data_IF_678249377935
#
_entry.id   IF_678249377935
#
_cell.length_a   1.000
_cell.length_b   1.000
_cell.length_c   1.000
_cell.angle_alpha   90.00
_cell.angle_beta   90.00
_cell.angle_gamma   90.00
#
_symmetry.space_group_name_H-M   'P 1'
#
loop_
_entity.id
_entity.type
_entity.pdbx_description
1 polymer ?
#
# COMPACT_ATOMS: atom_id res chain seq x y z
N UNK A 1 -19.27 4.31 5.64
CA UNK A 1 -19.15 3.66 4.54
C UNK A 1 -17.83 2.38 4.80
N UNK A 2 -16.84 2.18 6.10
CA UNK A 2 -15.67 1.14 5.74
C UNK A 2 -16.34 -0.22 6.37
N UNK A 3 -17.39 -0.34 6.55
CA UNK A 3 -18.08 -1.30 6.96
C UNK A 3 -18.53 -2.72 6.05
N UNK A 4 -18.42 -1.81 4.71
CA UNK A 4 -18.59 -2.87 3.56
C UNK A 4 -17.75 -3.23 3.03
N UNK A 5 -16.10 -2.74 3.92
CA UNK A 5 -14.81 -3.60 3.21
C UNK A 5 -14.78 -4.50 3.80
N UNK A 6 -15.25 -4.70 5.22
CA UNK A 6 -14.27 -6.37 5.81
C UNK A 6 -15.07 -7.07 5.54
N UNK A 7 -16.66 -7.25 4.31
CA UNK A 7 -17.24 -8.56 4.19
C UNK A 7 -17.11 -8.89 3.29
N UNK A 8 -16.43 -8.55 2.34
CA UNK A 8 -16.06 -8.53 1.15
C UNK A 8 -14.42 -8.85 0.59
N UNK A 9 -13.93 -9.91 0.83
CA UNK A 9 -13.01 -10.26 -0.15
C UNK A 9 -13.04 -10.97 -1.29
N UNK A 10 -14.51 -11.12 -2.04
CA UNK A 10 -15.17 -11.51 -2.78
C UNK A 10 -15.42 -10.44 -3.66
N UNK A 11 -14.26 -10.77 -4.98
CA UNK A 11 -14.69 -10.33 -5.87
C UNK A 11 -14.64 -8.97 -7.06
N UNK A 12 -15.28 -7.85 -6.52
CA UNK A 12 -15.43 -6.64 -7.25
C UNK A 12 -14.57 -5.23 -7.37
N UNK A 13 -13.75 -5.25 -6.29
CA UNK A 13 -12.47 -4.57 -5.74
C UNK A 13 -10.89 -4.72 -5.27
N UNK A 14 -9.76 -4.17 -5.87
CA UNK A 14 -8.55 -4.64 -4.81
C UNK A 14 -7.83 -3.32 -4.21
N UNK A 15 -7.53 -3.26 -2.93
CA UNK A 15 -7.49 -2.51 -1.98
C UNK A 15 -6.10 -2.42 -1.52
N UNK A 16 -5.10 -1.76 -1.97
CA UNK A 16 -4.03 -1.31 -1.73
C UNK A 16 -3.96 -0.13 -0.43
N UNK A 17 -2.97 -0.72 0.92
CA UNK A 17 -3.30 0.00 1.57
C UNK A 17 -1.45 0.46 2.51
N UNK A 18 -1.75 1.83 2.50
CA UNK A 18 -0.44 2.38 3.32
C UNK A 18 -0.21 2.68 4.59
N UNK A 19 0.46 1.92 5.67
CA UNK A 19 -0.14 2.18 6.66
C UNK A 19 1.17 2.63 7.87
N UNK A 20 1.22 3.63 7.83
CA UNK A 20 1.98 4.86 8.87
C UNK A 20 1.67 6.43 8.83
N UNK A 21 1.48 6.65 10.04
CA UNK A 21 1.51 7.78 10.24
C UNK A 21 1.34 9.25 9.40
N UNK A 22 0.48 9.65 9.00
CA UNK A 22 0.80 10.66 7.45
C UNK A 22 1.85 12.20 8.38
N UNK A 23 3.68 11.39 7.67
CA UNK A 23 4.33 12.58 7.96
C UNK A 23 5.36 12.41 6.95
N UNK A 24 6.34 13.81 6.94
CA UNK A 24 7.02 13.75 6.09
C UNK A 24 8.04 12.37 6.69
N UNK A 25 8.92 11.70 5.38
CA UNK A 25 9.81 10.65 5.51
C UNK A 25 9.03 9.21 5.35
N UNK A 26 7.76 9.15 5.46
CA UNK A 26 6.82 8.10 5.54
C UNK A 26 7.04 7.29 4.00
N UNK A 27 6.81 8.56 2.99
CA UNK A 27 6.69 8.34 1.58
C UNK A 27 5.42 8.37 0.82
N UNK A 28 4.15 8.63 2.35
CA UNK A 28 2.79 8.85 1.25
C UNK A 28 2.60 9.61 0.06
N UNK A 29 3.01 10.23 -0.13
CA UNK A 29 3.56 11.14 -1.51
C UNK A 29 4.13 10.35 -2.49
N UNK A 30 4.93 10.15 -2.83
CA UNK A 30 5.84 8.73 -3.10
C UNK A 30 4.83 7.44 -3.76
N UNK A 31 4.05 7.24 -2.71
CA UNK A 31 2.95 6.16 -2.83
C UNK A 31 2.21 6.72 -3.79
N UNK A 32 1.52 7.91 -3.42
CA UNK A 32 0.20 8.38 -4.44
C UNK A 32 0.71 8.85 -5.40
N UNK A 33 1.98 9.27 -6.29
CA UNK A 33 2.54 9.06 -7.04
C UNK A 33 2.48 7.62 -7.98
N UNK A 34 2.94 6.72 -7.29
CA UNK A 34 3.21 5.18 -7.68
C UNK A 34 1.40 5.09 -8.23
N UNK A 35 0.68 4.90 -7.39
CA UNK A 35 -0.72 4.40 -7.13
C UNK A 35 -1.52 5.17 -8.29
N UNK A 36 -1.01 6.72 -8.86
CA UNK A 36 -1.68 7.08 -9.59
C UNK A 36 -1.06 6.50 -11.01
N UNK A 37 0.03 6.32 -10.80
CA UNK A 37 0.97 5.47 -12.35
C UNK A 37 0.12 4.41 -12.78
N UNK A 38 0.30 3.73 -11.16
CA UNK A 38 0.12 2.74 -11.90
C UNK A 38 -1.59 2.53 -12.49
N UNK A 39 -2.75 3.34 -12.34
CA UNK A 39 -4.13 3.39 -12.94
C UNK A 39 -3.90 3.69 -14.66
N UNK A 40 -2.93 4.93 -14.58
CA UNK A 40 -2.49 5.06 -15.82
C UNK A 40 -1.90 4.01 -16.70
N UNK A 41 -0.71 3.05 -16.29
CA UNK A 41 -0.48 2.37 -16.96
C UNK A 41 -1.41 1.04 -17.12
N UNK A 42 -2.37 0.88 -16.18
CA UNK A 42 -3.47 -0.31 -16.02
C UNK A 42 -4.76 0.20 -17.61
N UNK A 43 -4.58 1.70 -17.55
CA UNK A 43 -5.63 1.96 -18.57
C UNK A 43 -4.76 1.97 -19.90
N UNK A 44 -3.37 2.31 -19.93
CA UNK A 44 -3.02 2.71 -21.26
C UNK A 44 -2.66 1.30 -21.80
N UNK A 45 -2.45 0.52 -20.94
CA UNK A 45 -2.10 -0.91 -21.55
C UNK A 45 -2.88 -1.54 -21.62
N UNK A 46 -4.59 -1.62 -21.75
CA UNK A 46 -5.67 -2.10 -21.81
C UNK A 46 -6.09 -3.23 -20.83
N UNK A 47 -5.29 -3.19 -19.45
CA UNK A 47 -4.93 -4.51 -18.96
C UNK A 47 -6.37 -4.49 -17.86
N UNK A 48 -6.89 -5.73 -17.82
CA UNK A 48 -8.09 -6.33 -17.52
C UNK A 48 -8.00 -6.83 -15.56
N UNK A 49 -7.96 -5.36 -15.10
CA UNK A 49 -7.62 -4.98 -13.57
C UNK A 49 -9.07 -4.37 -12.86
N UNK A 50 -9.37 -5.47 -12.00
CA UNK A 50 -10.73 -4.54 -11.08
C UNK A 50 -10.04 -3.14 -10.70
N UNK A 51 -10.94 -2.58 -9.85
CA UNK A 51 -11.20 -1.39 -9.73
C UNK A 51 -10.33 -1.30 -8.53
N UNK A 52 -8.81 -0.51 -8.78
CA UNK A 52 -7.99 -0.55 -7.75
C UNK A 52 -7.97 0.82 -6.84
N UNK A 53 -8.26 0.71 -5.52
CA UNK A 53 -8.23 1.74 -4.32
C UNK A 53 -7.26 1.81 -3.62
N UNK A 54 -6.47 2.66 -3.27
CA UNK A 54 -5.51 3.34 -2.41
C UNK A 54 -6.35 3.60 -0.56
N UNK A 55 -6.00 3.34 0.34
CA UNK A 55 -6.32 3.10 1.83
C UNK A 55 -5.29 3.74 2.11
N UNK A 56 -4.93 5.31 2.88
CA UNK A 56 -4.08 5.46 3.43
C UNK A 56 -4.80 5.55 5.22
N UNK A 57 -3.98 5.10 6.29
CA UNK A 57 -4.03 4.95 7.43
C UNK A 57 -3.32 5.75 8.37
N UNK A 58 -3.78 6.50 9.24
CA UNK A 58 -2.49 7.41 9.76
C UNK A 58 -2.91 8.72 9.64
N UNK A 59 -3.99 9.30 8.79
CA UNK A 59 -4.55 10.31 8.57
C UNK A 59 -4.79 11.45 9.80
N UNK A 60 -4.65 12.75 10.10
CA UNK A 60 -5.28 13.52 11.08
C UNK A 60 -5.89 14.55 10.69
N UNK A 61 -7.55 13.95 10.73
CA UNK A 61 -8.38 15.17 9.90
C UNK A 61 -8.36 16.30 10.85
N UNK A 62 -7.84 16.41 12.09
CA UNK A 62 -8.64 17.37 12.96
C UNK A 62 -7.02 18.45 13.24
N UNK A 63 -5.76 17.94 12.62
CA UNK A 63 -4.63 18.59 12.67
C UNK A 63 -4.27 19.09 11.33
N UNK A 64 -4.65 18.85 10.37
CA UNK A 64 -4.93 18.89 8.65
C UNK A 64 -3.23 19.90 8.72
N UNK A 65 -2.48 18.75 9.18
CA UNK A 65 -0.63 19.43 8.93
C UNK A 65 -1.17 19.52 7.24
N UNK A 66 -0.11 20.48 6.99
CA UNK A 66 0.26 21.27 5.65
C UNK A 66 0.90 19.80 4.68
N UNK A 67 1.17 19.23 5.13
CA UNK A 67 1.89 17.53 4.54
C UNK A 67 0.61 17.49 3.95
N UNK A 68 -0.40 16.54 4.88
CA UNK A 68 -2.14 16.30 4.79
C UNK A 68 -2.59 16.73 3.43
N UNK A 69 -2.35 18.24 3.74
CA UNK A 69 -3.34 19.01 2.66
C UNK A 69 -2.61 19.24 1.14
N UNK A 70 -1.06 18.66 1.12
CA UNK A 70 -0.32 18.50 0.17
C UNK A 70 -0.81 17.39 -0.70
N UNK A 71 -1.14 15.76 -0.18
CA UNK A 71 -1.48 14.54 -0.29
C UNK A 71 -2.81 14.75 -0.19
N UNK A 72 -3.88 15.31 -0.11
CA UNK A 72 -5.34 15.83 -0.92
C UNK A 72 -5.49 16.67 -2.04
N UNK A 73 -4.70 17.46 -1.87
CA UNK A 73 -4.65 18.24 -3.09
C UNK A 73 -4.40 17.89 -4.30
N UNK A 74 -3.11 17.04 -4.06
CA UNK A 74 -2.70 15.94 -5.12
C UNK A 74 -3.70 15.07 -5.76
N UNK A 75 -4.51 14.31 -4.80
CA UNK A 75 -5.39 13.65 -5.13
C UNK A 75 -6.48 14.11 -5.75
N UNK A 76 -7.12 15.43 -5.17
CA UNK A 76 -7.92 15.89 -6.03
C UNK A 76 -7.23 16.42 -7.37
N UNK A 77 -6.29 17.23 -7.54
CA UNK A 77 -5.98 17.58 -9.27
C UNK A 77 -6.05 16.45 -10.00
N UNK A 78 -5.19 15.45 -9.39
CA UNK A 78 -5.49 14.13 -10.14
C UNK A 78 -6.77 13.17 -10.42
N UNK A 79 -7.63 13.95 -9.65
CA UNK A 79 -9.45 13.48 -10.14
C UNK A 79 -9.25 11.89 -9.79
N UNK A 80 -8.60 11.60 -8.65
CA UNK A 80 -8.93 10.12 -7.94
C UNK A 80 -9.30 9.81 -6.65
N UNK A 81 -9.81 10.90 -6.15
CA UNK A 81 -10.61 11.19 -4.77
C UNK A 81 -11.48 9.92 -4.51
N UNK A 82 -12.33 9.27 -5.62
CA UNK A 82 -13.14 7.94 -5.71
C UNK A 82 -12.15 6.82 -5.48
N UNK A 83 -10.52 6.80 -5.74
CA UNK A 83 -9.84 5.50 -5.63
C UNK A 83 -9.02 6.09 -4.19
N UNK A 84 -8.59 7.06 -3.42
CA UNK A 84 -8.09 6.81 -2.32
C UNK A 84 -8.72 7.35 -0.90
N UNK A 85 -8.79 6.81 -0.40
CA UNK A 85 -9.78 6.85 1.07
C UNK A 85 -8.53 7.21 2.11
N UNK A 86 -8.13 8.39 3.02
CA UNK A 86 -7.99 8.42 3.92
C UNK A 86 -8.61 8.17 4.94
N UNK A 87 -7.65 7.75 6.41
CA UNK A 87 -8.18 6.81 7.55
C UNK A 87 -7.67 7.28 8.58
N UNK A 88 -8.41 8.32 10.01
CA UNK A 88 -7.80 8.51 10.96
C UNK A 88 -7.03 7.47 11.64
N UNK A 89 -5.84 8.50 12.22
CA UNK A 89 -4.77 7.40 13.28
C UNK A 89 -5.72 6.71 14.09
N UNK A 90 -5.24 5.53 13.93
CA UNK A 90 -5.86 3.75 14.63
C UNK A 90 -4.53 2.87 15.35
N UNK A 91 -5.57 2.51 16.64
CA UNK A 91 -4.14 2.01 17.51
C UNK A 91 -4.98 0.40 16.70
N UNK A 92 -6.14 -0.17 16.42
CA UNK A 92 -6.81 -0.79 15.73
C UNK A 92 -6.66 -1.12 14.17
N UNK A 93 -5.25 -2.12 13.63
CA UNK A 93 -5.03 -2.25 12.58
C UNK A 93 -5.60 -3.21 11.42
N UNK A 94 -6.25 -4.39 12.54
CA UNK A 94 -6.84 -5.52 12.39
C UNK A 94 -7.68 -5.08 11.16
N UNK A 95 -8.64 -4.44 11.60
CA UNK A 95 -9.38 -4.82 10.72
C UNK A 95 -9.45 -4.05 9.19
N UNK A 96 -8.44 -2.71 8.58
CA UNK A 96 -8.08 -2.41 7.98
C UNK A 96 -6.84 -3.75 7.02
N UNK A 97 -5.90 -4.23 7.96
CA UNK A 97 -5.19 -5.45 7.23
C UNK A 97 -6.43 -6.72 6.74
N UNK A 98 -7.72 -6.86 7.23
CA UNK A 98 -8.09 -7.83 6.93
C UNK A 98 -8.78 -7.33 5.84
N UNK A 99 -9.07 -6.41 5.28
CA UNK A 99 -9.71 -5.37 4.41
C UNK A 99 -9.11 -4.96 2.88
N UNK A 100 -7.70 -5.61 3.02
CA UNK A 100 -6.65 -5.33 1.95
C UNK A 100 -6.06 -6.65 1.66
N UNK A 101 -5.77 -6.11 0.14
CA UNK A 101 -4.91 -7.20 -0.68
C UNK A 101 -3.63 -7.14 -1.08
N UNK A 102 -2.77 -6.02 -0.69
CA UNK A 102 -1.31 -5.86 -0.63
C UNK A 102 -1.13 -4.92 0.21
N UNK A 103 -0.45 -4.72 1.51
CA UNK A 103 0.49 -4.26 2.06
C UNK A 103 1.59 -3.36 1.16
N UNK A 104 1.33 -2.01 1.27
CA UNK A 104 2.55 -0.69 0.66
C UNK A 104 3.21 -0.47 2.06
N UNK A 105 4.95 -0.40 2.20
CA UNK A 105 5.42 0.02 3.40
C UNK A 105 6.62 1.16 2.68
N UNK A 106 5.80 2.11 2.59
CA UNK A 106 6.92 2.92 1.44
C UNK A 106 7.51 3.96 2.20
N UNK A 107 8.15 3.68 3.12
CA UNK A 107 8.92 4.65 4.26
C UNK A 107 10.07 4.78 3.28
N UNK A 108 10.74 6.24 3.48
CA UNK A 108 11.90 6.04 3.08
C UNK A 108 12.94 6.84 4.26
N UNK A 109 12.83 6.55 5.84
CA UNK A 109 13.64 6.55 7.00
C UNK A 109 14.40 5.57 6.72
N UNK A 110 16.02 5.50 6.84
CA UNK A 110 16.57 4.69 7.19
C UNK A 110 16.24 3.86 8.73
N UNK A 111 15.63 4.80 9.54
CA UNK A 111 15.91 4.38 10.74
C UNK A 111 13.92 3.62 10.98
N UNK A 112 13.24 3.13 10.20
CA UNK A 112 12.55 2.37 10.50
C UNK A 112 12.75 1.14 10.94
N UNK A 113 13.25 0.55 12.45
CA UNK A 113 13.94 -0.60 12.60
C UNK A 113 13.01 -2.03 12.97
N UNK A 114 12.08 -1.62 12.80
CA UNK A 114 11.60 -2.95 13.41
C UNK A 114 10.22 -3.37 12.45
N UNK A 115 9.41 -2.53 11.21
CA UNK A 115 8.66 -2.62 10.68
C UNK A 115 7.31 -3.42 11.11
N UNK A 116 6.95 -3.50 12.38
CA UNK A 116 5.99 -4.03 13.14
C UNK A 116 4.28 -4.49 12.06
N UNK A 117 4.33 -3.12 11.47
CA UNK A 117 2.93 -3.39 10.87
C UNK A 117 3.37 -4.47 9.65
N UNK A 118 4.81 -4.34 8.90
CA UNK A 118 5.07 -5.40 7.91
C UNK A 118 4.69 -6.60 8.64
N UNK A 119 4.98 -7.23 9.35
CA UNK A 119 4.96 -8.27 10.15
C UNK A 119 3.69 -9.06 10.74
N UNK A 120 2.99 -7.57 11.16
CA UNK A 120 1.37 -8.05 11.23
C UNK A 120 0.53 -8.28 10.07
N UNK A 121 1.21 -7.55 8.44
CA UNK A 121 0.36 -7.70 7.36
C UNK A 121 0.72 -9.47 7.05
N UNK A 122 1.72 -9.57 6.99
CA UNK A 122 2.56 -10.94 6.52
C UNK A 122 1.95 -11.96 7.36
N UNK A 123 1.12 -11.57 9.01
CA UNK A 123 0.21 -12.36 9.14
C UNK A 123 -1.06 -12.45 8.89
N UNK A 124 -1.31 -11.85 8.38
CA UNK A 124 -2.99 -11.79 7.42
C UNK A 124 -2.64 -12.40 6.03
N UNK A 125 -1.54 -12.85 5.71
CA UNK A 125 -1.30 -13.12 4.69
C UNK A 125 -1.02 -12.08 3.63
N UNK A 126 -0.73 -11.10 3.57
CA UNK A 126 -0.31 -10.28 2.82
C UNK A 126 0.59 -9.76 2.25
N UNK A 127 0.76 -10.27 0.74
CA UNK A 127 2.23 -9.64 0.37
C UNK A 127 2.42 -8.21 0.51
N UNK A 128 4.12 -8.09 0.39
CA UNK A 128 4.46 -6.64 0.87
C UNK A 128 4.86 -6.12 -0.54
N UNK A 129 4.63 -4.67 -0.72
CA UNK A 129 5.75 -3.88 -1.61
C UNK A 129 6.11 -3.17 -0.75
N UNK A 130 7.68 -2.80 -0.36
CA UNK A 130 8.04 -2.44 0.40
C UNK A 130 9.71 -1.41 -0.07
N UNK A 131 9.77 -0.41 0.20
CA UNK A 131 11.06 0.41 -0.23
C UNK A 131 12.06 -0.38 0.37
N UNK A 132 12.99 -0.32 -0.63
CA UNK A 132 14.63 -1.40 0.03
C UNK A 132 15.31 -0.36 0.87
N UNK A 133 14.78 -0.51 2.19
CA UNK A 133 14.97 0.73 3.12
C UNK A 133 15.20 -0.13 4.40
N UNK A 134 15.81 0.48 5.57
CA UNK A 134 15.46 -0.25 6.97
C UNK A 134 15.33 -1.41 6.99
N UNK A 135 14.55 -1.92 8.40
CA UNK A 135 14.39 -3.09 8.73
C UNK A 135 13.73 -4.25 7.55
N UNK A 136 12.98 -3.47 6.23
CA UNK A 136 12.30 -3.60 5.43
C UNK A 136 12.67 -4.72 4.55
N UNK A 137 14.10 -4.59 4.67
CA UNK A 137 15.09 -5.71 3.58
C UNK A 137 15.39 -6.80 4.30
N UNK A 138 14.84 -6.77 5.53
CA UNK A 138 15.52 -7.50 6.75
C UNK A 138 13.71 -8.90 6.66
N UNK A 139 12.89 -7.92 6.60
CA UNK A 139 11.73 -8.84 6.57
C UNK A 139 11.05 -9.40 5.43
N UNK A 140 10.72 -8.83 4.65
CA UNK A 140 10.71 -8.77 2.72
C UNK A 140 11.95 -9.64 1.91
N UNK A 141 11.28 -10.93 1.66
CA UNK A 141 12.06 -11.40 1.13
C UNK A 141 11.52 -11.57 -0.49
N UNK A 142 12.48 -10.18 -1.49
CA UNK A 142 12.21 -9.89 -2.64
C UNK A 142 11.87 -10.90 -3.69
N UNK A 143 11.03 -11.22 -4.51
CA UNK A 143 10.06 -11.95 -5.36
C UNK A 143 9.50 -13.21 -4.50
N UNK A 144 9.74 -13.02 -3.31
CA UNK A 144 9.45 -14.18 -2.64
C UNK A 144 7.81 -13.74 -1.52
N UNK A 145 8.38 -12.78 -0.84
CA UNK A 145 7.63 -12.32 0.11
C UNK A 145 6.67 -11.18 -0.36
N UNK A 146 7.09 -11.02 -1.55
CA UNK A 146 6.73 -9.81 -1.96
C UNK A 146 7.43 -8.92 -2.78
N UNK A 147 8.00 -7.24 -2.98
CA UNK A 147 8.95 -6.75 -3.66
C UNK A 147 9.63 -5.22 -3.53
N UNK A 148 10.71 -5.68 -3.23
CA UNK A 148 11.46 -4.18 -3.03
C UNK A 148 11.57 -3.38 -4.08
N UNK A 149 11.38 -1.79 -3.61
CA UNK A 149 11.78 -1.18 -4.79
C UNK A 149 12.33 0.26 -4.41
N UNK A 150 13.34 0.58 -5.01
CA UNK A 150 14.29 1.92 -4.63
C UNK A 150 13.59 3.14 -3.69
N UNK A 151 14.53 3.51 -2.92
CA UNK A 151 13.92 4.97 -1.76
C UNK A 151 14.14 6.09 -3.00
N UNK A 152 13.09 6.94 -3.60
CA UNK A 152 12.67 8.54 -3.67
C UNK A 152 12.27 8.48 -4.70
N UNK A 153 12.62 9.13 -5.75
CA UNK A 153 11.50 9.18 -7.27
C UNK A 153 11.32 8.04 -7.71
N UNK A 154 12.99 7.29 -8.03
CA UNK A 154 13.29 6.12 -8.64
C UNK A 154 12.27 5.30 -8.17
N UNK A 155 11.88 4.89 -6.82
CA UNK A 155 11.23 3.84 -6.60
C UNK A 155 9.65 4.39 -7.65
N UNK A 156 9.31 4.94 -7.45
CA UNK A 156 7.55 5.34 -7.79
C UNK A 156 7.12 4.44 -8.93
N UNK A 157 8.31 4.36 -10.08
CA UNK A 157 7.63 3.73 -11.24
C UNK A 157 7.78 2.39 -10.97
N UNK A 158 8.88 1.54 -10.40
CA UNK A 158 9.27 0.15 -9.66
C UNK A 158 7.98 -0.18 -9.09
N UNK A 159 7.57 0.52 -8.00
CA UNK A 159 5.90 -0.03 -7.06
C UNK A 159 4.65 0.65 -7.89
N UNK A 160 4.79 1.59 -9.01
CA UNK A 160 3.72 1.72 -9.70
C UNK A 160 3.29 0.30 -10.71
N UNK A 161 4.66 -0.48 -11.01
CA UNK A 161 4.88 -1.57 -12.25
C UNK A 161 3.99 -2.84 -10.67
N UNK A 162 4.75 -3.03 -9.79
CA UNK A 162 3.92 -3.75 -8.93
C UNK A 162 2.99 -3.92 -8.19
N UNK A 163 2.29 -2.85 -8.12
CA UNK A 163 1.10 -2.43 -8.18
C UNK A 163 0.02 -3.39 -9.21
N UNK A 164 0.69 -3.22 -10.21
CA UNK A 164 -0.44 -3.86 -11.89
C UNK A 164 0.32 -4.99 -11.61
N UNK A 165 1.36 -5.45 -11.61
CA UNK A 165 1.86 -6.68 -11.28
C UNK A 165 0.45 -7.50 -10.29
N UNK A 166 0.51 -7.20 -9.30
CA UNK A 166 -0.16 -7.52 -8.05
C UNK A 166 -1.71 -8.05 -8.40
N UNK A 167 -2.27 -6.99 -8.82
CA UNK A 167 -3.89 -6.55 -9.42
C UNK A 167 -4.14 -7.31 -10.41
N UNK A 168 -3.06 -7.68 -11.23
CA UNK A 168 -3.66 -8.37 -12.60
C UNK A 168 -3.49 -10.06 -12.61
N UNK A 169 -2.42 -9.99 -11.41
CA UNK A 169 -2.47 -11.70 -11.04
C UNK A 169 -2.47 -12.40 -9.53
N UNK A 170 -3.96 -12.42 -9.28
CA UNK A 170 -4.29 -13.18 -8.36
C UNK A 170 -3.54 -14.18 -7.37
N UNK A 171 -3.43 -15.06 -8.38
CA UNK A 171 -2.28 -16.82 -7.85
C UNK A 171 -1.33 -16.25 -7.40
N UNK A 172 -0.32 -15.22 -7.76
CA UNK A 172 1.14 -15.03 -7.66
C UNK A 172 0.75 -14.05 -6.22
N UNK A 173 -0.05 -13.17 -5.95
CA UNK A 173 -0.51 -12.17 -4.76
C UNK A 173 -1.27 -13.60 -3.65
N UNK A 174 -2.05 -14.34 -3.85
CA UNK A 174 -1.99 -15.29 -3.29
C UNK A 174 -0.90 -16.01 -2.25
N UNK A 175 -0.02 -16.57 -3.50
CA UNK A 175 1.20 -17.32 -3.11
C UNK A 175 2.01 -16.26 -2.48
N UNK A 176 2.27 -15.09 -2.76
CA UNK A 176 3.34 -14.50 -1.91
C UNK A 176 2.80 -13.94 -0.67
N UNK A 177 1.31 -14.14 -0.45
CA UNK A 177 0.63 -13.88 0.62
C UNK A 177 0.61 -15.13 1.67
N UNK A 178 1.00 -16.51 1.46
CA UNK A 178 1.01 -17.34 1.91
C UNK A 178 2.46 -17.47 2.47
N UNK A 179 3.36 -17.51 1.85
CA UNK A 179 4.53 -17.05 1.93
C UNK A 179 4.97 -16.67 3.23
N UNK A 180 4.29 -15.32 2.79
CA UNK A 180 4.52 -13.83 4.04
C UNK A 180 4.09 -14.86 5.61
N UNK A 181 2.95 -15.45 5.61
CA UNK A 181 2.07 -16.05 6.98
C UNK A 181 3.19 -16.95 7.15
N UNK A 182 3.72 -17.94 6.16
CA UNK A 182 4.81 -19.47 7.04
C UNK A 182 5.99 -18.48 7.33
N UNK A 183 6.45 -17.04 6.98
CA UNK A 183 7.55 -16.72 7.83
C UNK A 183 7.23 -15.86 8.93
N UNK A 184 6.43 -15.59 9.14
CA UNK A 184 6.01 -15.15 10.28
C UNK A 184 5.42 -15.88 11.51
N UNK A 185 4.91 -17.25 10.87
CA UNK A 185 4.68 -17.80 12.06
C UNK A 185 5.51 -18.62 13.45
#
# INVERSE_FOLDING_TARGET
>A
MLFVFALTRQFLSYNFCVTSGVSRGKGQDLFLKAFYEALQLSQGRKLKVPPMHAVIVGSDMGAQTKFEIELRNFVADKKIQGRVHFVNKTLNVAPYLASIDVLVQNSQARGECFGRITIEAMAFQLPVLGTAAGGTTDIVVNGTTGWLHPAGKEGITHLAENIVRLATNVEMRMSMGMKCYGRVK
#
